data_IF_637859461111
#
_entry.id   IF_637859461111
#
_cell.length_a   1.000
_cell.length_b   1.000
_cell.length_c   1.000
_cell.angle_alpha   90.00
_cell.angle_beta   90.00
_cell.angle_gamma   90.00
#
_symmetry.space_group_name_H-M   'P 1'
#
loop_
_entity.id
_entity.type
_entity.pdbx_description
1 polymer ?
#
# COMPACT_ATOMS: atom_id res chain seq x y z
N UNK A 1 28.96 -10.97 -56.37
CA UNK A 1 28.09 -11.28 -55.19
C UNK A 1 27.22 -12.28 -55.58
N UNK A 2 26.83 -13.18 -55.62
CA UNK A 2 25.99 -14.21 -56.33
C UNK A 2 24.63 -14.07 -55.72
N UNK A 3 23.07 -13.98 -56.24
CA UNK A 3 22.00 -13.51 -56.32
C UNK A 3 21.57 -14.50 -54.34
N UNK A 4 21.96 -15.92 -54.63
CA UNK A 4 21.77 -16.27 -53.57
C UNK A 4 21.92 -16.27 -52.38
N UNK A 5 23.56 -15.76 -52.10
CA UNK A 5 23.59 -14.69 -50.61
C UNK A 5 22.81 -13.59 -50.37
N UNK A 6 22.55 -12.49 -51.05
CA UNK A 6 21.76 -11.51 -51.44
C UNK A 6 20.65 -12.27 -50.77
N UNK A 7 20.07 -12.61 -51.22
CA UNK A 7 18.37 -13.78 -50.41
C UNK A 7 18.82 -14.03 -48.98
N UNK A 8 19.59 -14.74 -48.64
CA UNK A 8 20.34 -15.55 -47.59
C UNK A 8 19.59 -14.18 -46.91
N UNK A 9 20.55 -12.99 -46.83
CA UNK A 9 21.24 -11.72 -45.86
C UNK A 9 19.77 -10.99 -45.79
N UNK A 10 18.98 -11.12 -46.70
CA UNK A 10 17.97 -9.99 -46.22
C UNK A 10 16.52 -11.22 -45.61
N UNK A 11 16.29 -12.61 -45.46
CA UNK A 11 15.83 -13.74 -44.90
C UNK A 11 16.06 -13.75 -43.61
N UNK A 12 17.52 -13.45 -43.24
CA UNK A 12 18.21 -13.47 -42.40
C UNK A 12 17.83 -12.43 -40.94
N UNK A 13 18.16 -10.74 -41.91
CA UNK A 13 17.45 -9.77 -41.24
C UNK A 13 16.25 -9.55 -41.37
N UNK A 14 15.00 -10.03 -41.90
CA UNK A 14 13.76 -9.90 -41.77
C UNK A 14 13.18 -10.82 -40.98
N UNK A 15 14.36 -12.23 -40.23
CA UNK A 15 14.03 -12.63 -39.32
C UNK A 15 14.40 -12.53 -38.06
N UNK A 16 15.35 -11.74 -38.34
CA UNK A 16 16.21 -11.23 -36.44
C UNK A 16 14.70 -9.70 -36.20
N UNK A 17 14.26 -9.19 -37.71
CA UNK A 17 13.55 -8.02 -37.40
C UNK A 17 12.35 -8.63 -36.59
N UNK A 18 11.55 -9.48 -36.95
CA UNK A 18 10.48 -9.94 -36.28
C UNK A 18 10.71 -10.70 -34.86
N UNK A 19 11.78 -11.21 -34.73
CA UNK A 19 12.25 -11.44 -33.56
C UNK A 19 12.29 -10.68 -32.46
N UNK A 20 13.11 -9.40 -32.68
CA UNK A 20 13.16 -8.19 -31.82
C UNK A 20 11.94 -7.75 -31.97
N UNK A 21 10.92 -7.66 -33.26
CA UNK A 21 9.77 -6.67 -32.74
C UNK A 21 8.78 -7.55 -31.59
N UNK A 22 8.86 -9.18 -31.99
CA UNK A 22 8.01 -10.29 -31.01
C UNK A 22 8.46 -9.68 -29.31
N UNK A 23 9.94 -9.70 -29.23
CA UNK A 23 10.43 -9.45 -28.01
C UNK A 23 9.86 -8.45 -27.27
N UNK A 24 9.93 -7.02 -27.72
CA UNK A 24 9.62 -6.21 -27.27
C UNK A 24 8.19 -5.72 -26.81
N UNK A 25 7.19 -6.39 -28.13
CA UNK A 25 5.69 -6.63 -28.29
C UNK A 25 5.30 -7.21 -26.60
N UNK A 26 6.14 -8.86 -26.27
CA UNK A 26 6.32 -9.09 -25.14
C UNK A 26 6.75 -8.43 -23.73
N UNK A 27 7.43 -7.55 -23.88
CA UNK A 27 7.75 -6.63 -22.66
C UNK A 27 7.02 -5.61 -22.19
N UNK A 28 5.92 -5.07 -23.22
CA UNK A 28 5.38 -3.92 -22.80
C UNK A 28 3.60 -4.20 -22.16
N UNK A 29 3.29 -5.53 -22.47
CA UNK A 29 2.03 -6.49 -22.11
C UNK A 29 2.32 -6.67 -20.21
N UNK A 30 2.53 -5.91 -19.62
CA UNK A 30 2.02 -5.55 -17.70
C UNK A 30 0.45 -5.46 -18.14
N UNK A 31 0.08 -6.47 -17.50
CA UNK A 31 -1.60 -6.44 -16.84
C UNK A 31 -2.03 -5.31 -16.25
N UNK A 32 -2.46 -4.41 -16.82
CA UNK A 32 -3.26 -3.11 -15.94
C UNK A 32 -3.93 -3.68 -15.14
N UNK A 33 -3.26 -3.62 -13.92
CA UNK A 33 -5.00 -4.00 -12.74
C UNK A 33 -5.57 -3.08 -12.58
N UNK A 34 -7.12 -3.40 -13.67
CA UNK A 34 -8.08 -2.09 -13.21
C UNK A 34 -8.35 -2.51 -11.91
N UNK A 35 -8.29 -1.49 -10.97
CA UNK A 35 -9.25 -1.43 -9.71
C UNK A 35 -10.53 -0.74 -9.98
N UNK A 36 -11.40 -1.71 -9.52
CA UNK A 36 -12.61 -1.38 -9.55
C UNK A 36 -12.99 -0.33 -8.23
N UNK A 37 -14.00 0.49 -8.56
CA UNK A 37 -14.68 1.49 -7.56
C UNK A 37 -15.51 0.73 -6.12
N UNK A 38 -15.41 0.48 -5.29
CA UNK A 38 -15.99 -0.10 -4.00
C UNK A 38 -17.54 0.57 -3.95
N UNK A 39 -17.53 1.55 -4.85
CA UNK A 39 -19.02 2.49 -4.23
C UNK A 39 -20.18 2.66 -5.71
N UNK A 40 -19.33 3.40 -7.09
CA UNK A 40 -20.20 2.74 -8.45
C UNK A 40 -19.84 1.71 -8.95
N UNK A 41 -18.54 1.12 -8.76
CA UNK A 41 -18.33 -0.25 -9.20
C UNK A 41 -17.84 0.36 -10.90
N UNK A 42 -17.27 1.40 -11.05
CA UNK A 42 -17.01 2.11 -12.57
C UNK A 42 -15.40 1.38 -12.06
N UNK A 43 -14.81 1.32 -13.30
CA UNK A 43 -12.84 1.22 -13.70
C UNK A 43 -12.83 2.32 -13.36
N UNK A 44 -11.93 2.29 -11.71
CA UNK A 44 -10.50 3.26 -12.11
C UNK A 44 -9.22 2.75 -12.47
N UNK A 45 -8.66 4.46 -13.02
CA UNK A 45 -6.96 4.10 -13.28
C UNK A 45 -6.35 3.72 -11.80
N UNK A 46 -5.27 2.98 -11.84
CA UNK A 46 -4.29 2.91 -11.01
C UNK A 46 -4.13 4.01 -10.29
N UNK A 47 -3.80 4.66 -10.45
CA UNK A 47 -3.47 5.94 -10.10
C UNK A 47 -4.62 6.95 -9.22
N UNK A 48 -5.86 6.46 -9.57
CA UNK A 48 -6.59 7.33 -8.55
C UNK A 48 -7.10 7.09 -7.72
N UNK A 49 -6.94 8.08 -6.65
CA UNK A 49 -7.17 7.75 -5.73
C UNK A 49 -8.61 8.39 -4.64
N UNK A 50 -9.06 9.00 -5.24
CA UNK A 50 -10.87 8.41 -5.72
C UNK A 50 -11.08 8.48 -6.74
N UNK A 51 -12.64 7.91 -6.80
CA UNK A 51 -13.47 7.81 -8.04
C UNK A 51 -13.60 9.12 -8.41
N UNK A 52 -13.20 9.26 -9.82
CA UNK A 52 -13.77 10.77 -10.24
C UNK A 52 -15.48 10.85 -10.40
N UNK A 53 -16.24 9.61 -10.30
CA UNK A 53 -17.46 9.34 -10.35
C UNK A 53 -18.23 10.01 -9.86
N UNK A 54 -18.07 9.39 -8.39
CA UNK A 54 -18.72 9.36 -7.05
C UNK A 54 -18.03 9.31 -6.02
N UNK A 55 -16.93 10.06 -5.95
CA UNK A 55 -16.09 10.52 -4.98
C UNK A 55 -15.36 9.51 -3.91
N UNK A 56 -16.18 8.72 -4.45
CA UNK A 56 -15.54 7.21 -3.37
C UNK A 56 -13.86 6.76 -3.17
N UNK A 57 -13.54 7.26 -2.57
CA UNK A 57 -11.91 6.81 -1.84
C UNK A 57 -11.97 5.25 -1.15
N UNK A 58 -10.99 4.33 -1.47
CA UNK A 58 -10.71 3.56 -0.69
C UNK A 58 -10.49 3.84 0.52
N UNK A 59 -11.02 3.18 2.02
CA UNK A 59 -10.25 3.55 3.29
C UNK A 59 -10.28 2.04 3.85
N UNK A 60 -8.36 2.44 4.10
CA UNK A 60 -7.61 1.53 5.10
C UNK A 60 -8.08 0.92 6.25
N UNK A 61 -7.44 0.21 7.06
CA UNK A 61 -8.38 -0.26 7.96
C UNK A 61 -7.29 -1.10 8.79
N UNK A 62 -7.61 -0.90 10.59
CA UNK A 62 -6.46 -1.74 11.16
C UNK A 62 -7.06 -2.75 11.36
N UNK A 63 -7.12 -4.11 11.32
CA UNK A 63 -7.04 -5.68 12.16
C UNK A 63 -6.16 -5.81 13.22
N UNK A 64 -6.81 -5.50 14.31
CA UNK A 64 -6.15 -5.86 15.75
C UNK A 64 -5.85 -7.27 15.85
N UNK A 65 -4.54 -7.66 15.98
CA UNK A 65 -4.21 -9.20 15.96
C UNK A 65 -4.10 -9.58 17.43
N UNK A 66 -3.53 -8.66 18.37
CA UNK A 66 -2.92 -8.74 19.81
C UNK A 66 -3.01 -7.69 20.53
N UNK A 67 -3.35 -7.44 21.58
CA UNK A 67 -3.57 -6.83 22.53
C UNK A 67 -5.23 -6.43 22.86
N UNK A 68 -5.39 -5.53 23.82
CA UNK A 68 -6.63 -5.32 24.10
C UNK A 68 -7.44 -4.97 23.42
N UNK A 69 -7.51 -4.41 22.18
CA UNK A 69 -8.24 -4.31 20.87
C UNK A 69 -8.12 -5.72 19.98
N UNK A 70 -7.38 -7.14 20.57
CA UNK A 70 -7.56 -8.11 19.63
C UNK A 70 -9.22 -8.08 18.92
N UNK A 71 -8.60 -9.11 17.76
CA UNK A 71 -10.34 -9.04 17.14
C UNK A 71 -11.30 -7.58 16.76
N UNK A 72 -10.79 -6.74 16.84
CA UNK A 72 -11.72 -5.44 16.13
C UNK A 72 -10.71 -5.01 15.32
N UNK A 73 -11.79 -4.25 14.14
CA UNK A 73 -11.15 -3.60 13.14
C UNK A 73 -11.15 -2.17 13.16
N UNK A 74 -10.31 -1.67 12.94
CA UNK A 74 -10.80 -0.05 13.17
C UNK A 74 -10.27 0.45 11.31
N UNK A 75 -11.60 1.63 10.89
CA UNK A 75 -11.14 2.04 9.64
C UNK A 75 -10.23 3.24 9.87
N UNK A 76 -9.53 3.41 8.78
CA UNK A 76 -8.58 4.72 8.73
C UNK A 76 -9.58 5.66 8.06
N UNK A 77 -10.98 6.33 8.33
CA UNK A 77 -11.74 7.09 7.84
C UNK A 77 -11.14 8.47 7.93
N UNK A 78 -10.71 8.73 9.32
CA UNK A 78 -10.09 10.40 9.17
C UNK A 78 -8.55 10.46 8.57
N UNK A 79 -9.02 11.85 8.74
CA UNK A 79 -7.26 12.27 8.09
C UNK A 79 -5.94 12.05 8.88
N UNK A 80 -6.45 12.03 10.21
CA UNK A 80 -5.21 12.04 10.90
C UNK A 80 -5.76 11.19 12.11
N UNK A 81 -5.31 9.44 12.27
CA UNK A 81 -5.49 8.51 13.05
C UNK A 81 -4.59 8.85 14.73
N UNK A 82 -4.83 8.97 15.80
CA UNK A 82 -4.20 9.07 16.58
C UNK A 82 -3.78 7.46 17.73
N UNK A 83 -2.77 7.17 18.18
CA UNK A 83 -3.16 5.85 19.02
C UNK A 83 -2.05 6.14 20.54
N UNK A 84 -2.66 6.21 21.78
CA UNK A 84 -2.24 6.68 22.63
C UNK A 84 -3.13 5.90 23.84
N UNK A 85 -2.61 5.86 25.16
CA UNK A 85 -3.17 5.27 26.15
C UNK A 85 -4.07 6.21 27.03
N UNK A 86 -4.68 7.37 26.41
CA UNK A 86 -5.61 8.45 27.23
C UNK A 86 -6.54 9.00 26.49
N UNK A 87 -7.57 9.44 27.33
CA UNK A 87 -8.84 9.39 26.32
C UNK A 87 -8.47 10.85 25.51
N UNK A 88 -8.80 11.06 23.99
CA UNK A 88 -8.60 12.17 23.40
C UNK A 88 -7.50 11.58 21.83
N UNK A 89 -7.34 10.13 22.26
CA UNK A 89 -7.09 9.84 21.16
C UNK A 89 -7.96 9.04 19.95
N UNK A 90 -7.78 9.14 18.94
CA UNK A 90 -8.62 7.98 18.33
C UNK A 90 -8.46 6.46 18.34
N UNK A 91 -7.54 6.03 19.02
CA UNK A 91 -7.55 4.70 19.55
C UNK A 91 -7.12 4.53 21.10
N UNK A 92 -7.35 4.01 21.83
CA UNK A 92 -6.99 4.42 23.57
C UNK A 92 -6.35 3.28 23.72
N UNK A 93 -5.52 2.73 24.05
CA UNK A 93 -5.00 1.49 24.18
C UNK A 93 -4.41 1.57 25.70
N UNK A 94 -5.05 0.99 26.29
CA UNK A 94 -5.15 0.87 27.94
C UNK A 94 -3.94 -0.35 28.15
N UNK A 95 -2.76 0.04 28.27
CA UNK A 95 -1.31 -0.84 28.41
C UNK A 95 -0.22 0.04 28.57
N UNK A 96 -0.05 -0.30 29.75
CA UNK A 96 1.30 0.67 30.18
C UNK A 96 2.56 0.87 29.51
N UNK A 97 2.83 -0.27 28.56
CA UNK A 97 3.84 0.30 27.52
C UNK A 97 3.54 1.42 26.43
N UNK A 98 2.27 2.18 26.22
CA UNK A 98 2.11 2.85 25.29
C UNK A 98 1.90 3.84 26.12
N UNK A 99 2.64 5.03 25.66
CA UNK A 99 2.87 6.51 25.73
C UNK A 99 1.38 6.92 25.67
N UNK A 100 1.26 8.32 26.46
CA UNK A 100 -0.31 9.10 26.48
C UNK A 100 -0.61 9.54 24.94
N UNK A 101 0.56 10.13 24.52
CA UNK A 101 0.36 10.55 22.82
C UNK A 101 1.86 9.19 22.43
N UNK A 102 1.16 7.95 21.66
CA UNK A 102 2.42 7.34 21.06
C UNK A 102 2.49 7.15 19.66
N UNK A 103 1.51 7.25 18.74
CA UNK A 103 1.80 7.15 17.67
C UNK A 103 0.40 7.89 16.17
N UNK A 104 0.49 8.18 15.08
CA UNK A 104 0.17 8.67 14.56
C UNK A 104 -0.17 7.97 13.23
N UNK A 105 -1.09 7.53 12.63
CA UNK A 105 -1.36 7.67 11.61
C UNK A 105 -1.99 8.54 10.08
N UNK A 106 -1.53 9.15 9.38
CA UNK A 106 -1.73 10.27 8.50
C UNK A 106 -2.35 10.09 7.03
N UNK A 107 -3.68 9.99 6.19
CA UNK A 107 -3.50 9.84 5.19
C UNK A 107 -2.98 11.33 4.01
N UNK A 108 -1.91 11.13 3.29
CA UNK A 108 -1.12 11.72 2.61
C UNK A 108 -1.55 11.31 0.74
N UNK A 109 -1.62 12.51 0.31
CA UNK A 109 -2.16 11.74 -1.34
C UNK A 109 -2.47 10.26 -1.27
N UNK A 110 -3.04 9.58 -0.69
CA UNK A 110 -3.77 8.78 -0.96
C UNK A 110 -3.12 7.45 -0.17
N UNK A 111 -1.55 7.58 0.47
CA UNK A 111 -1.02 6.92 1.63
C UNK A 111 -1.20 6.94 2.75
N UNK A 112 -1.23 5.99 3.35
CA UNK A 112 -0.65 6.45 5.02
C UNK A 112 0.31 6.12 5.27
N UNK A 113 0.68 7.43 6.79
CA UNK A 113 2.06 7.50 6.97
C UNK A 113 2.14 6.91 8.61
N UNK A 114 2.50 6.48 8.77
CA UNK A 114 2.76 5.85 10.38
C UNK A 114 3.84 6.97 10.61
N UNK A 115 3.87 7.73 12.43
CA UNK A 115 4.84 8.17 12.47
C UNK A 115 4.75 8.02 14.11
N UNK A 116 5.76 7.83 14.89
CA UNK A 116 6.25 7.48 16.29
C UNK A 116 6.04 9.47 16.63
N UNK A 117 5.31 9.33 17.56
CA UNK A 117 4.56 10.86 18.47
C UNK A 117 5.68 11.12 19.56
N UNK A 118 7.19 10.75 19.49
CA UNK A 118 8.10 10.46 20.76
C UNK A 118 7.52 9.59 21.86
N UNK A 119 6.84 8.42 21.61
CA UNK A 119 6.96 7.07 22.70
C UNK A 119 8.24 6.88 22.97
N UNK A 120 7.82 6.24 24.62
CA UNK A 120 8.96 5.66 25.26
C UNK A 120 9.67 4.76 24.84
N UNK A 121 8.73 3.52 24.43
CA UNK A 121 9.34 2.16 23.63
C UNK A 121 9.63 2.01 22.35
N UNK A 122 8.84 3.00 21.70
CA UNK A 122 8.90 3.25 19.64
C UNK A 122 7.71 2.43 19.39
N UNK A 123 7.54 2.88 18.07
CA UNK A 123 6.81 2.14 16.89
C UNK A 123 7.87 1.25 16.12
N UNK A 124 6.84 0.12 16.14
CA UNK A 124 7.44 -1.24 15.36
C UNK A 124 6.48 -1.42 14.19
N UNK A 125 7.34 -1.69 12.98
CA UNK A 125 6.44 -2.42 11.71
C UNK A 125 7.35 -3.53 11.58
N UNK A 126 6.66 -4.33 11.01
CA UNK A 126 7.41 -5.82 10.52
C UNK A 126 8.78 -6.83 11.99
N UNK A 127 8.34 -5.84 13.31
CA UNK A 127 9.59 -6.38 13.79
C UNK A 127 10.73 -5.17 14.16
N UNK A 128 10.64 -3.89 13.42
CA UNK A 128 11.62 -3.41 13.12
C UNK A 128 11.03 -1.56 13.87
N UNK A 129 11.76 -1.34 14.19
CA UNK A 129 11.69 0.17 15.18
C UNK A 129 11.63 1.28 13.97
N UNK A 130 10.85 2.00 13.90
CA UNK A 130 10.88 2.76 12.91
C UNK A 130 10.21 4.82 13.81
N UNK A 131 10.78 5.23 12.81
CA UNK A 131 10.41 6.78 13.65
C UNK A 131 9.38 7.36 12.40
N UNK A 132 9.17 6.81 11.34
CA UNK A 132 8.17 7.18 10.39
C UNK A 132 8.49 6.08 9.33
N UNK A 133 7.03 5.66 8.76
CA UNK A 133 7.35 4.76 7.59
C UNK A 133 5.80 4.90 7.11
N UNK A 134 5.78 4.96 5.34
CA UNK A 134 4.80 4.59 4.72
C UNK A 134 4.17 3.37 4.53
N UNK A 135 2.73 2.60 5.10
CA UNK A 135 2.43 1.77 5.20
C UNK A 135 2.28 0.70 3.83
N UNK A 136 2.55 -0.48 4.33
CA UNK A 136 2.07 -1.10 2.93
C UNK A 136 1.10 -1.95 3.20
N UNK A 137 0.37 -2.77 2.67
CA UNK A 137 -0.83 -3.87 3.05
C UNK A 137 -0.22 -4.91 3.46
N UNK A 138 -1.00 -5.02 4.05
CA UNK A 138 -0.02 -5.82 5.26
C UNK A 138 1.14 -6.43 6.27
N UNK A 139 1.23 -4.69 6.22
CA UNK A 139 2.55 -4.33 7.39
C UNK A 139 1.88 -4.86 8.66
N UNK A 140 2.34 -5.05 9.62
CA UNK A 140 2.03 -5.54 11.50
C UNK A 140 2.97 -3.97 12.40
N UNK A 141 1.69 -3.81 12.78
CA UNK A 141 2.57 -2.55 13.45
C UNK A 141 1.81 -2.84 14.61
N UNK A 142 3.03 -2.53 15.64
CA UNK A 142 3.41 -2.89 16.99
C UNK A 142 3.20 -1.55 17.90
N UNK A 143 2.26 -1.21 19.01
CA UNK A 143 2.36 0.02 19.50
C UNK A 143 2.37 -1.00 21.24
N UNK A 144 3.56 -0.54 21.81
CA UNK A 144 3.18 -1.60 23.22
C UNK A 144 3.53 -2.97 22.96
N UNK A 145 2.97 -3.57 23.47
CA UNK A 145 1.70 -5.13 23.75
C UNK A 145 0.63 -5.07 22.61
N UNK A 146 0.31 -4.60 21.87
CA UNK A 146 -0.45 -4.47 20.75
C UNK A 146 -0.54 -4.53 19.43
N UNK A 147 -0.59 -5.23 18.44
CA UNK A 147 -0.40 -5.63 17.07
C UNK A 147 -1.69 -5.21 16.18
N UNK A 148 -1.48 -4.71 15.22
CA UNK A 148 -2.85 -4.50 14.37
C UNK A 148 -1.76 -4.79 12.84
N UNK A 149 -3.01 -4.90 12.06
CA UNK A 149 -2.34 -5.46 10.61
C UNK A 149 -3.11 -4.06 10.12
N UNK A 150 -2.05 -3.67 9.01
CA UNK A 150 -2.85 -2.45 8.00
C UNK A 150 -3.24 -3.31 6.67
N UNK A 151 -4.43 -2.99 6.29
CA UNK A 151 -5.49 -3.27 5.62
C UNK A 151 -5.92 -2.61 4.41
N UNK A 152 -5.61 -1.46 3.68
CA UNK A 152 -6.01 -0.98 2.47
C UNK A 152 -7.18 -1.45 1.58
N UNK A 153 -8.18 -0.81 1.63
CA UNK A 153 -9.40 -1.71 0.71
C UNK A 153 -9.31 -1.12 -0.75
#
# INVERSE_FOLDING_TARGET
>A
MSTGVLIAIIVVVALVGLGVLAMVAKRNSTPVHQKICGGCRRVMLPVWTKCLFCGWSPVARLDFILGPMANQTLSLSEEVTTIGSVAGNTVVLADPAVSRKHAGIRKVNGLYELADLGSTNGVYVNGHKVPKKTLEPGDIIRVGNTEAVFRPE
#
